data_IF_589994646511
#
_entry.id   IF_589994646511
#
_cell.length_a   1.000
_cell.length_b   1.000
_cell.length_c   1.000
_cell.angle_alpha   90.00
_cell.angle_beta   90.00
_cell.angle_gamma   90.00
#
_symmetry.space_group_name_H-M   'P 1'
#
loop_
_entity.id
_entity.type
_entity.pdbx_description
1 polymer ?
#
# COMPACT_ATOMS: atom_id res chain seq x y z
N UNK A 1 3.00 9.36 3.02
CA UNK A 1 3.12 8.65 3.99
C UNK A 1 1.65 8.07 4.64
N UNK A 2 1.87 6.45 4.42
CA UNK A 2 0.51 5.78 5.27
C UNK A 2 1.09 6.15 6.83
N UNK A 3 -0.87 5.74 7.45
CA UNK A 3 -0.38 5.51 8.97
C UNK A 3 0.33 4.25 8.98
N UNK A 4 0.67 4.02 10.31
CA UNK A 4 1.27 2.92 11.03
C UNK A 4 0.30 1.95 11.81
N UNK A 5 -1.08 1.35 10.78
CA UNK A 5 -1.03 0.81 11.62
C UNK A 5 -0.87 -1.02 11.93
N UNK A 6 -1.39 -1.69 13.07
CA UNK A 6 -0.72 -2.91 13.03
C UNK A 6 -1.08 -4.07 11.83
N UNK A 7 -2.17 -3.48 11.00
CA UNK A 7 -3.06 -4.40 9.63
C UNK A 7 -1.96 -4.00 8.17
N UNK A 8 -1.40 -2.90 8.67
CA UNK A 8 -0.88 -2.55 7.17
C UNK A 8 0.42 -2.79 7.72
N UNK A 9 0.92 -3.05 8.59
CA UNK A 9 2.59 -3.32 8.51
C UNK A 9 2.40 -5.06 8.63
N UNK A 10 1.51 -5.91 9.14
CA UNK A 10 1.79 -6.85 9.41
C UNK A 10 1.42 -7.49 7.44
N UNK A 11 0.33 -6.53 6.60
CA UNK A 11 0.47 -6.87 5.33
C UNK A 11 1.22 -6.62 4.51
N UNK A 12 1.89 -5.22 4.50
CA UNK A 12 3.56 -5.34 3.87
C UNK A 12 4.09 -6.48 3.88
N UNK A 13 4.58 -7.18 5.23
CA UNK A 13 5.44 -8.16 5.52
C UNK A 13 4.94 -9.70 5.04
N UNK A 14 3.77 -9.54 5.26
CA UNK A 14 3.07 -10.64 4.42
C UNK A 14 3.47 -10.84 3.02
N UNK A 15 2.98 -9.73 2.40
CA UNK A 15 3.21 -9.46 1.35
C UNK A 15 4.32 -9.69 0.04
N UNK A 16 5.69 -8.87 0.89
CA UNK A 16 7.11 -9.51 1.00
C UNK A 16 7.58 -10.78 0.78
N UNK A 17 6.98 -11.83 2.08
CA UNK A 17 7.32 -12.79 1.88
C UNK A 17 6.35 -13.66 1.16
N UNK A 18 5.24 -13.33 0.40
CA UNK A 18 4.91 -14.70 -0.53
C UNK A 18 5.63 -14.21 -1.82
N UNK A 19 6.35 -12.41 -2.32
CA UNK A 19 6.74 -12.03 -3.14
C UNK A 19 8.27 -12.76 -3.21
N UNK A 20 8.77 -13.32 -1.99
CA UNK A 20 10.32 -13.74 -1.71
C UNK A 20 9.78 -15.20 -1.98
N UNK A 21 9.08 -16.07 -1.87
CA UNK A 21 8.84 -17.60 -2.03
C UNK A 21 8.52 -17.78 -3.37
N UNK A 22 8.49 -16.64 -4.38
CA UNK A 22 8.41 -17.39 -5.52
C UNK A 22 6.90 -16.86 -6.01
N UNK A 23 6.10 -15.99 -5.62
CA UNK A 23 4.79 -15.38 -6.60
C UNK A 23 5.27 -14.90 -7.34
N UNK A 24 4.06 -15.19 -8.71
CA UNK A 24 4.04 -14.70 -9.96
C UNK A 24 4.19 -13.33 -9.70
N UNK A 25 4.95 -12.44 -10.52
CA UNK A 25 5.28 -11.31 -10.47
C UNK A 25 5.46 -10.35 -12.10
N UNK A 26 4.00 -9.78 -12.67
CA UNK A 26 3.93 -9.13 -13.86
C UNK A 26 3.80 -7.75 -14.05
N UNK A 27 4.35 -6.72 -14.12
CA UNK A 27 3.84 -5.32 -14.23
C UNK A 27 3.00 -5.10 -15.22
N UNK A 28 2.01 -4.62 -15.08
CA UNK A 28 0.72 -4.33 -15.82
C UNK A 28 -0.36 -5.50 -16.03
N UNK A 29 0.40 -6.64 -15.29
CA UNK A 29 -0.80 -7.39 -15.00
C UNK A 29 -1.58 -7.22 -13.43
N UNK A 30 -2.94 -6.85 -13.22
CA UNK A 30 -3.71 -6.06 -12.38
C UNK A 30 -3.36 -6.06 -10.99
N UNK A 31 -3.79 -8.00 -10.77
CA UNK A 31 -3.43 -8.60 -9.49
C UNK A 31 -1.80 -9.25 -9.38
N UNK A 32 -0.82 -8.83 -10.16
CA UNK A 32 0.09 -9.42 -10.14
C UNK A 32 1.66 -8.36 -10.34
N UNK A 33 0.97 -7.37 -9.95
CA UNK A 33 2.04 -6.40 -9.62
C UNK A 33 2.14 -5.58 -8.38
N UNK A 34 2.72 -4.66 -8.20
CA UNK A 34 3.40 -4.17 -6.67
C UNK A 34 1.86 -3.93 -6.20
N UNK A 35 0.86 -2.85 -6.48
CA UNK A 35 -0.20 -2.80 -5.77
C UNK A 35 -1.03 -3.64 -6.04
N UNK A 36 -1.08 -4.60 -7.12
CA UNK A 36 -2.03 -5.75 -7.05
C UNK A 36 -1.37 -6.98 -5.68
N UNK A 37 -0.51 -7.11 -5.55
CA UNK A 37 -0.14 -7.88 -4.69
C UNK A 37 -0.32 -7.49 -3.24
N UNK A 38 0.09 -6.36 -2.85
CA UNK A 38 -0.55 -5.92 -2.00
C UNK A 38 -2.44 -5.59 -1.41
N UNK A 39 -2.71 -5.38 -2.91
CA UNK A 39 -4.31 -5.29 -2.63
C UNK A 39 -4.96 -7.01 -2.13
N UNK A 40 -4.41 -7.72 -3.00
CA UNK A 40 -4.90 -9.02 -2.22
C UNK A 40 -4.38 -9.34 -0.83
N UNK A 41 -3.41 -9.32 -0.40
CA UNK A 41 -2.93 -9.20 1.27
C UNK A 41 -3.81 -8.71 1.80
N UNK A 42 -4.88 -7.16 1.43
CA UNK A 42 -5.18 -6.29 1.94
C UNK A 42 -6.31 -6.60 2.50
N UNK A 43 -7.18 -7.09 1.11
CA UNK A 43 -8.60 -7.47 0.68
C UNK A 43 -9.16 -9.14 1.00
N UNK A 44 -8.34 -10.10 0.48
CA UNK A 44 -8.37 -11.26 0.40
C UNK A 44 -8.72 -11.48 -0.92
N UNK A 45 -8.88 -10.64 -1.72
CA UNK A 45 -9.15 -10.94 -3.42
C UNK A 45 -7.96 -11.57 -4.03
N UNK A 46 -8.20 -12.90 -5.26
CA UNK A 46 -7.09 -13.00 -5.80
C UNK A 46 -6.84 -12.10 -6.87
N UNK A 47 -5.68 -12.49 -7.82
CA UNK A 47 -5.08 -11.92 -8.72
C UNK A 47 -5.66 -11.96 -9.90
N UNK A 48 -7.30 -13.29 -10.21
CA UNK A 48 -8.29 -13.15 -10.61
C UNK A 48 -8.95 -12.18 -11.21
N UNK A 49 -9.58 -12.06 -9.82
CA UNK A 49 -10.69 -10.76 -9.17
C UNK A 49 -10.19 -9.67 -9.48
N UNK A 50 -8.91 -9.08 -8.87
CA UNK A 50 -8.86 -8.39 -9.42
C UNK A 50 -8.51 -7.61 -10.69
N UNK A 51 -7.82 -8.82 -11.99
CA UNK A 51 -7.98 -8.29 -13.15
C UNK A 51 -9.20 -8.15 -13.58
N UNK A 52 -10.62 -8.99 -13.27
CA UNK A 52 -11.87 -8.79 -13.78
C UNK A 52 -12.18 -7.68 -13.28
N UNK A 53 -11.89 -6.67 -12.00
CA UNK A 53 -12.69 -5.12 -11.82
C UNK A 53 -12.15 -4.19 -12.62
N UNK A 54 -10.32 -4.55 -13.17
CA UNK A 54 -9.67 -3.52 -14.04
C UNK A 54 -10.17 -3.75 -15.44
N UNK A 55 -11.25 -4.95 -15.66
CA UNK A 55 -11.89 -4.78 -17.14
C UNK A 55 -13.24 -3.59 -17.16
N UNK A 56 -13.04 -3.17 -16.08
CA UNK A 56 -14.80 -1.84 -16.10
C UNK A 56 -14.15 -0.34 -16.53
N UNK A 57 -12.88 -0.27 -16.10
CA UNK A 57 -12.45 0.73 -16.35
C UNK A 57 -10.70 0.98 -16.92
N UNK A 58 -9.97 1.33 -17.74
CA UNK A 58 -8.62 1.41 -18.19
C UNK A 58 -7.82 2.15 -17.66
N UNK A 59 -6.76 2.06 -17.48
CA UNK A 59 -5.58 2.60 -17.06
C UNK A 59 -4.82 1.77 -15.79
N UNK A 60 -3.69 2.18 -15.12
CA UNK A 60 -3.05 1.29 -14.25
C UNK A 60 -2.78 1.64 -12.90
N UNK A 61 -2.63 1.50 -11.94
CA UNK A 61 -2.92 1.52 -10.55
C UNK A 61 -2.99 3.28 -10.15
N UNK A 62 -2.10 3.98 -10.49
CA UNK A 62 -1.62 4.90 -10.29
C UNK A 62 -2.79 6.03 -10.75
N UNK A 63 -3.28 5.44 -11.91
CA UNK A 63 -4.41 6.58 -12.53
C UNK A 63 -5.93 6.21 -11.88
N UNK A 64 -6.43 4.80 -11.72
CA UNK A 64 -7.26 4.66 -10.10
C UNK A 64 -7.30 5.51 -9.24
N UNK A 65 -6.10 5.28 -8.57
CA UNK A 65 -5.93 5.92 -7.50
C UNK A 65 -6.26 7.48 -7.08
N UNK A 66 -5.63 8.04 -8.48
CA UNK A 66 -5.63 9.43 -8.76
C UNK A 66 -7.18 9.76 -8.90
N UNK A 67 -8.03 9.01 -9.91
CA UNK A 67 -9.34 9.23 -10.35
C UNK A 67 -10.31 8.51 -9.18
N UNK A 68 -9.82 8.39 -8.38
CA UNK A 68 -10.39 7.48 -7.51
C UNK A 68 -11.90 7.90 -6.75
N UNK A 69 -12.92 7.85 -6.53
CA UNK A 69 -14.42 8.38 -6.23
C UNK A 69 -15.00 7.31 -5.72
N UNK A 70 -15.26 7.29 -4.80
CA UNK A 70 -15.91 5.93 -3.47
C UNK A 70 -17.11 6.08 -3.55
N UNK A 71 -18.03 6.74 -4.97
CA UNK A 71 -19.34 6.61 -5.34
C UNK A 71 -19.21 6.25 -6.77
N UNK A 72 -18.27 6.01 -7.08
CA UNK A 72 -18.23 5.75 -9.05
C UNK A 72 -18.98 4.40 -9.29
N UNK A 73 -19.16 3.85 -8.46
CA UNK A 73 -19.79 2.19 -8.27
C UNK A 73 -18.72 1.26 -8.82
N UNK A 74 -17.24 1.20 -9.38
CA UNK A 74 -16.35 0.33 -10.02
C UNK A 74 -15.62 -0.44 -8.94
N UNK A 75 -15.75 -1.86 -9.29
CA UNK A 75 -15.26 -2.97 -8.60
C UNK A 75 -13.73 -2.81 -7.74
N UNK A 76 -12.91 -1.78 -8.80
CA UNK A 76 -11.69 -1.38 -8.40
C UNK A 76 -11.40 -0.22 -7.39
N UNK A 77 -12.33 0.57 -7.49
CA UNK A 77 -12.92 1.53 -6.88
C UNK A 77 -13.10 1.17 -5.09
N UNK A 78 -13.64 0.08 -5.34
CA UNK A 78 -14.64 -0.39 -3.74
C UNK A 78 -12.88 -1.49 -3.26
N UNK A 79 -12.33 -1.62 -3.81
CA UNK A 79 -10.93 -2.67 -3.77
C UNK A 79 -9.88 -1.33 -2.79
N UNK A 80 -10.07 -0.13 -3.68
CA UNK A 80 -8.92 1.05 -3.10
C UNK A 80 -9.41 1.37 -1.73
N UNK A 81 -10.79 1.78 -1.84
CA UNK A 81 -11.38 1.96 -0.32
C UNK A 81 -11.48 1.68 0.84
N UNK A 82 -11.33 -0.17 0.27
CA UNK A 82 -10.76 -1.39 1.71
C UNK A 82 -9.42 -1.22 1.97
N UNK A 83 -8.38 -0.82 0.97
CA UNK A 83 -7.04 -0.32 1.34
C UNK A 83 -6.62 0.62 1.72
N UNK A 84 -7.34 1.96 1.80
CA UNK A 84 -7.51 2.89 2.50
C UNK A 84 -8.03 2.94 3.93
N UNK A 85 -8.70 2.04 4.23
CA UNK A 85 -9.32 1.95 5.62
C UNK A 85 -7.88 1.13 6.40
N UNK A 86 -7.34 0.95 5.49
CA UNK A 86 -5.71 0.02 6.46
C UNK A 86 -4.93 1.19 6.67
N UNK A 87 -5.26 2.28 6.49
CA UNK A 87 -3.80 3.45 6.73
C UNK A 87 -3.61 3.98 5.68
N UNK A 88 -3.74 3.27 4.79
CA UNK A 88 -2.71 3.99 3.13
C UNK A 88 -3.49 5.13 2.67
N UNK A 89 -3.10 6.27 2.04
CA UNK A 89 -3.35 7.08 1.55
C UNK A 89 -3.17 6.78 -0.47
N UNK A 90 -4.23 7.51 -1.08
CA UNK A 90 -4.11 7.31 -2.29
C UNK A 90 -2.85 7.99 -2.56
N UNK A 91 -1.92 8.43 -2.67
CA UNK A 91 -0.31 8.41 -2.58
C UNK A 91 0.41 7.71 -2.65
N UNK A 92 0.44 6.99 -1.80
CA UNK A 92 1.05 5.59 -0.99
C UNK A 92 0.53 4.87 -2.17
N UNK A 93 -0.68 4.40 -2.50
CA UNK A 93 -0.80 3.92 -3.77
C UNK A 93 -0.03 4.22 -5.26
N UNK A 94 -0.13 5.46 -5.45
CA UNK A 94 0.53 5.98 -6.32
C UNK A 94 2.33 5.43 -6.52
N UNK A 95 3.01 5.79 -5.49
CA UNK A 95 4.18 5.41 -4.56
C UNK A 95 4.08 4.06 -4.90
N UNK A 96 3.61 3.04 -4.31
CA UNK A 96 3.58 1.68 -4.33
C UNK A 96 3.74 1.11 -5.97
N UNK A 97 3.21 1.97 -6.36
CA UNK A 97 3.17 2.01 -8.34
C UNK A 97 4.66 1.36 -9.19
N UNK A 98 5.44 3.05 -8.48
CA UNK A 98 6.54 3.06 -8.89
C UNK A 98 7.67 2.64 -8.22
N UNK A 99 7.38 2.28 -7.27
CA UNK A 99 8.29 2.14 -5.89
C UNK A 99 9.19 3.11 -5.50
N UNK A 100 8.66 4.30 -5.47
CA UNK A 100 8.99 5.46 -5.52
C UNK A 100 8.82 6.49 -4.15
N UNK A 101 8.46 6.19 -3.03
CA UNK A 101 8.23 6.90 -2.22
C UNK A 101 9.19 7.50 -1.62
N UNK A 102 9.84 8.93 -1.24
CA UNK A 102 11.12 9.34 -1.30
C UNK A 102 11.35 8.59 0.55
N UNK A 103 10.71 8.64 1.78
CA UNK A 103 11.18 8.24 3.16
C UNK A 103 11.24 6.93 2.98
N UNK A 104 10.24 5.88 1.95
CA UNK A 104 11.00 4.69 2.12
C UNK A 104 12.25 4.18 1.60
N UNK A 105 12.77 4.87 0.33
CA UNK A 105 13.25 4.75 -0.72
C UNK A 105 15.21 5.57 0.53
N UNK A 106 14.62 6.07 1.19
CA UNK A 106 15.78 6.60 2.70
C UNK A 106 16.01 5.19 3.48
N UNK A 107 15.45 3.86 3.53
CA UNK A 107 15.69 3.11 4.38
C UNK A 107 15.95 1.83 3.55
N UNK A 108 16.17 1.99 1.91
CA UNK A 108 16.36 0.70 1.26
C UNK A 108 18.10 1.09 1.02
N UNK A 109 18.80 0.06 1.46
CA UNK A 109 20.23 0.21 1.02
C UNK A 109 20.80 0.95 -0.07
N UNK A 110 21.43 1.58 -0.08
CA UNK A 110 21.91 2.34 -1.25
C UNK A 110 22.61 1.70 -2.34
N UNK A 111 23.13 0.48 -2.27
CA UNK A 111 23.55 -0.41 -3.31
C UNK A 111 22.45 -1.24 -4.21
N UNK A 112 21.32 -1.09 -4.17
CA UNK A 112 20.41 -1.64 -4.50
C UNK A 112 19.54 -0.55 -5.21
N UNK A 113 20.09 0.32 -4.78
CA UNK A 113 19.59 1.95 -6.05
C UNK A 113 19.63 2.02 -7.34
N UNK A 114 18.76 2.65 -8.12
CA UNK A 114 17.38 2.45 -7.88
C UNK A 114 16.74 1.32 -7.90
N UNK A 115 15.64 1.20 -7.48
CA UNK A 115 14.65 0.39 -7.47
C UNK A 115 14.25 -0.01 -8.88
N UNK A 116 13.21 -0.99 -9.38
CA UNK A 116 12.85 -1.38 -10.55
C UNK A 116 11.46 -2.24 -10.61
N UNK A 117 10.39 -1.00 -10.87
CA UNK A 117 8.95 -1.79 -10.83
C UNK A 117 8.59 -2.55 -11.32
N UNK A 118 9.07 -3.30 -12.18
CA UNK A 118 8.94 -4.90 -13.08
C UNK A 118 10.16 -5.60 -12.01
N UNK A 119 10.58 -5.19 -11.43
CA UNK A 119 11.49 -6.36 -10.72
C UNK A 119 11.09 -6.40 -9.18
N UNK A 120 10.63 -7.88 -9.18
CA UNK A 120 9.73 -8.86 -7.67
C UNK A 120 10.67 -8.34 -6.28
N UNK A 121 12.24 -8.83 -6.79
CA UNK A 121 13.31 -8.65 -5.61
C UNK A 121 12.98 -6.59 -5.30
N UNK A 122 12.90 -5.91 -6.33
CA UNK A 122 13.19 -4.57 -6.00
C UNK A 122 11.56 -4.45 -5.36
N UNK A 123 10.58 -5.27 -5.58
CA UNK A 123 9.21 -4.87 -4.63
C UNK A 123 9.22 -5.50 -3.28
N UNK A 124 9.91 -7.03 -3.04
CA UNK A 124 10.05 -7.20 -1.68
C UNK A 124 11.19 -6.52 -1.01
N UNK A 125 12.00 -5.62 -1.34
CA UNK A 125 13.12 -4.87 -0.74
C UNK A 125 12.32 -3.48 -0.42
N UNK A 126 11.48 -2.96 -0.93
CA UNK A 126 10.93 -1.46 -0.75
C UNK A 126 9.39 -2.24 0.08
N UNK A 127 9.13 -2.97 0.13
CA UNK A 127 7.96 -3.40 1.41
C UNK A 127 8.11 -4.00 2.27
N UNK A 128 9.43 -3.79 2.67
CA UNK A 128 9.89 -4.46 3.85
C UNK A 128 10.85 -3.09 4.41
N UNK A 129 11.13 -1.93 3.62
CA UNK A 129 11.89 -1.30 3.85
C UNK A 129 10.63 -0.04 4.14
N UNK A 130 9.43 0.24 3.55
CA UNK A 130 7.98 0.05 4.02
C UNK A 130 7.67 0.10 5.55
N UNK A 131 7.68 -1.44 5.96
CA UNK A 131 7.34 -1.76 6.80
C UNK A 131 8.20 -1.26 7.95
N UNK A 132 9.36 -0.99 7.75
CA UNK A 132 10.54 -0.84 8.91
C UNK A 132 10.44 0.85 9.12
N UNK A 133 9.46 1.30 7.90
CA UNK A 133 9.27 3.10 8.32
C UNK A 133 7.97 3.44 8.89
N UNK A 134 6.75 2.06 8.73
CA UNK A 134 6.06 2.59 9.47
C UNK A 134 6.37 1.39 10.97
N UNK A 135 7.73 0.91 11.57
CA UNK A 135 7.33 0.38 12.79
C UNK A 135 8.26 1.43 13.44
N UNK A 136 8.74 2.40 13.09
CA UNK A 136 9.31 3.46 13.43
C UNK A 136 8.76 4.29 14.34
N UNK A 137 8.87 4.53 16.00
CA UNK A 137 8.05 4.96 16.71
C UNK A 137 8.15 6.59 16.02
N UNK A 138 9.31 6.96 16.07
CA UNK A 138 9.41 8.20 15.64
C UNK A 138 8.36 8.82 14.41
N UNK A 139 7.99 7.60 13.29
CA UNK A 139 6.91 7.93 12.16
C UNK A 139 5.47 8.48 12.33
N UNK A 140 5.22 7.67 13.94
CA UNK A 140 3.88 7.76 14.40
C UNK A 140 3.07 9.00 14.43
N UNK A 141 1.90 9.39 13.57
CA UNK A 141 0.91 10.72 13.79
C UNK A 141 0.97 11.00 15.83
N UNK A 142 1.41 12.15 16.09
CA UNK A 142 1.37 12.24 17.50
C UNK A 142 -0.39 12.14 17.99
N UNK A 143 0.12 11.75 18.88
CA UNK A 143 -1.38 10.97 19.91
C UNK A 143 -2.61 11.81 19.76
N UNK A 144 -3.71 11.59 19.65
CA UNK A 144 -4.93 12.93 19.82
C UNK A 144 -5.14 13.20 21.43
N UNK A 145 -4.97 14.63 21.55
CA UNK A 145 -5.02 15.33 22.58
C UNK A 145 -6.11 14.72 23.42
N UNK A 146 -6.26 14.26 24.54
CA UNK A 146 -7.29 14.14 25.81
C UNK A 146 -7.30 15.40 25.88
N UNK A 147 -8.87 15.66 25.51
CA UNK A 147 -9.75 16.75 26.25
C UNK A 147 -9.25 17.02 27.86
N UNK A 148 -8.98 17.79 28.34
CA UNK A 148 -9.25 17.59 29.95
C UNK A 148 -10.51 17.07 30.52
N UNK A 149 -11.06 16.56 31.28
CA UNK A 149 -12.44 16.57 31.75
C UNK A 149 -12.95 17.58 32.21
N UNK A 150 -14.23 17.83 32.32
CA UNK A 150 -14.32 19.29 32.73
C UNK A 150 -14.71 19.13 34.16
N UNK A 151 -13.57 20.00 35.28
CA UNK A 151 -13.67 19.85 36.43
C UNK A 151 -14.98 19.76 36.67
N UNK A 152 -15.57 19.30 37.60
CA UNK A 152 -16.74 19.46 38.29
C UNK A 152 -16.43 20.91 38.97
N UNK A 153 -17.26 21.52 38.43
CA UNK A 153 -18.50 22.83 39.70
C UNK A 153 -18.85 22.39 41.06
N UNK A 154 -18.68 22.24 41.71
CA UNK A 154 -19.03 22.21 43.58
C UNK A 154 -19.06 23.85 43.88
#
# INVERSE_FOLDING_TARGET
>A
MADPTPALIAALHHTADRLAQGAKFQWGHYGECNCGHLAQTLTGHSSGELLEFAQEREGEWWQQARDYCDTSGYSLHKVIGLMLQTGLSLEDLVHLEYLDDPEVLRAVPAEALPLERNRREHAVLYLRAWAQVLEDPRSAPPAPRREPEPVGML
#
